data_IF_342831820997
#
_entry.id   IF_342831820997
#
_cell.length_a   1.000
_cell.length_b   1.000
_cell.length_c   1.000
_cell.angle_alpha   90.00
_cell.angle_beta   90.00
_cell.angle_gamma   90.00
#
_symmetry.space_group_name_H-M   'P 1'
#
loop_
_entity.id
_entity.type
_entity.pdbx_description
1 polymer ?
#
# COMPACT_ATOMS: atom_id res chain seq x y z
N UNK A 1 16.03 -2.47 -18.88
CA UNK A 1 15.72 -2.86 -17.60
C UNK A 1 15.51 -1.44 -16.99
N UNK A 2 14.46 -1.49 -16.05
CA UNK A 2 14.61 0.24 -15.51
C UNK A 2 15.26 -0.62 -13.88
N UNK A 3 16.76 -0.12 -13.93
CA UNK A 3 17.13 -0.92 -12.29
C UNK A 3 16.16 0.23 -11.16
N UNK A 4 15.52 0.00 -10.83
CA UNK A 4 14.63 0.81 -10.28
C UNK A 4 15.66 0.66 -8.93
N UNK A 5 15.94 2.27 -8.46
CA UNK A 5 16.83 2.33 -6.92
C UNK A 5 15.84 2.33 -5.76
N UNK A 6 15.93 1.48 -5.14
CA UNK A 6 14.73 1.96 -3.57
C UNK A 6 15.86 1.99 -2.91
N UNK A 7 15.05 3.64 -2.39
CA UNK A 7 15.94 4.47 -1.41
C UNK A 7 14.85 4.58 0.09
N UNK A 8 15.48 5.13 1.10
CA UNK A 8 15.15 4.80 2.47
C UNK A 8 13.81 5.92 2.25
N UNK A 9 14.23 7.20 1.54
CA UNK A 9 12.95 8.11 0.83
C UNK A 9 11.70 7.49 0.69
N UNK A 10 11.94 6.65 -0.60
CA UNK A 10 10.64 6.05 -0.97
C UNK A 10 10.08 4.66 -0.69
N UNK A 11 11.03 4.31 0.59
CA UNK A 11 10.16 3.04 1.49
C UNK A 11 9.69 4.18 2.73
N UNK A 12 10.48 5.35 3.07
CA UNK A 12 9.35 6.43 3.73
C UNK A 12 8.16 6.75 3.28
N UNK A 13 7.97 6.81 2.09
CA UNK A 13 6.92 7.46 1.43
C UNK A 13 5.52 6.23 0.94
N UNK A 14 6.02 4.59 0.76
CA UNK A 14 5.02 3.92 0.86
C UNK A 14 4.31 3.77 2.24
N UNK A 15 5.36 3.57 3.66
CA UNK A 15 4.78 3.84 4.70
C UNK A 15 3.84 4.08 5.13
N UNK A 16 4.39 5.62 5.01
CA UNK A 16 2.99 6.87 5.08
C UNK A 16 1.70 6.41 4.35
N UNK A 17 1.87 5.75 3.08
CA UNK A 17 0.87 5.75 2.48
C UNK A 17 0.30 4.90 3.19
N UNK A 18 0.44 3.64 3.71
CA UNK A 18 -0.36 2.53 4.32
C UNK A 18 -0.38 3.00 5.84
N UNK A 19 0.20 4.24 6.55
CA UNK A 19 -0.40 4.45 7.86
C UNK A 19 -1.68 5.78 7.32
N UNK A 20 -2.02 6.21 6.37
CA UNK A 20 -2.70 6.85 5.93
C UNK A 20 -3.77 6.34 5.72
N UNK A 21 -4.36 5.12 5.32
CA UNK A 21 -5.12 4.02 4.48
C UNK A 21 -5.46 3.89 5.83
N UNK A 22 -4.63 3.24 7.33
CA UNK A 22 -4.71 2.47 8.67
C UNK A 22 -5.80 3.88 9.14
N UNK A 23 -5.05 5.17 9.33
CA UNK A 23 -6.25 6.24 10.36
C UNK A 23 -7.43 6.42 9.16
N UNK A 24 -7.60 6.20 8.33
CA UNK A 24 -9.23 6.42 7.26
C UNK A 24 -9.73 4.96 7.75
N UNK A 25 -9.22 3.72 8.18
CA UNK A 25 -10.14 2.79 8.86
C UNK A 25 -10.63 2.71 9.81
N UNK A 26 -9.72 3.42 10.78
CA UNK A 26 -10.17 3.73 12.20
C UNK A 26 -11.17 4.74 12.28
N UNK A 27 -11.02 5.53 11.10
CA UNK A 27 -12.07 6.84 11.06
C UNK A 27 -13.11 6.35 10.32
N UNK A 28 -13.69 4.88 10.12
CA UNK A 28 -14.35 4.96 8.76
C UNK A 28 -14.92 5.68 8.27
N UNK A 29 -14.20 6.11 7.35
CA UNK A 29 -13.89 6.95 6.05
C UNK A 29 -13.79 6.17 4.79
N UNK A 30 -14.98 4.97 4.38
CA UNK A 30 -14.72 4.21 3.64
C UNK A 30 -14.55 4.86 1.88
N UNK A 31 -15.45 6.02 1.83
CA UNK A 31 -15.18 6.77 0.56
C UNK A 31 -13.69 7.09 0.26
N UNK A 32 -13.09 7.54 1.24
CA UNK A 32 -11.55 8.29 1.05
C UNK A 32 -10.87 7.45 0.55
N UNK A 33 -10.69 5.90 1.06
CA UNK A 33 -9.76 5.08 0.83
C UNK A 33 -9.86 4.62 -0.45
N UNK A 34 -11.00 4.69 -0.79
CA UNK A 34 -11.70 4.49 -2.24
C UNK A 34 -11.18 5.74 -3.26
N UNK A 35 -10.91 6.70 -3.08
CA UNK A 35 -10.38 7.75 -3.39
C UNK A 35 -8.92 7.56 -3.21
N UNK A 36 -7.97 6.91 -2.49
CA UNK A 36 -6.72 6.63 -2.56
C UNK A 36 -6.48 6.04 -3.63
N UNK A 37 -7.55 4.85 -4.22
CA UNK A 37 -6.53 3.97 -4.54
C UNK A 37 -6.00 4.34 -5.48
N UNK A 38 -5.87 5.87 -6.28
CA UNK A 38 -5.52 6.03 -7.51
C UNK A 38 -4.00 6.58 -6.82
N UNK A 39 -3.95 7.11 -6.07
CA UNK A 39 -2.55 6.91 -5.47
C UNK A 39 -1.59 5.73 -5.67
N UNK A 40 -1.80 4.65 -5.06
CA UNK A 40 -0.84 3.47 -5.54
C UNK A 40 -0.24 3.55 -6.44
N UNK A 41 -0.37 3.79 -7.64
CA UNK A 41 0.03 3.85 -9.55
C UNK A 41 1.68 4.75 -9.26
N UNK A 42 1.44 5.89 -7.99
CA UNK A 42 2.65 6.74 -8.43
C UNK A 42 3.90 5.78 -7.29
N UNK A 43 3.20 4.62 -6.39
CA UNK A 43 4.35 4.11 -5.92
C UNK A 43 5.01 3.31 -6.64
N UNK A 44 4.34 2.56 -8.13
CA UNK A 44 5.34 1.77 -8.90
C UNK A 44 6.16 1.98 -9.24
N UNK A 45 6.87 3.65 -9.29
CA UNK A 45 7.73 3.96 -9.78
C UNK A 45 9.08 3.37 -9.01
N UNK A 46 8.84 3.07 -7.53
CA UNK A 46 9.91 2.86 -6.54
C UNK A 46 9.76 1.24 -6.22
N UNK A 47 9.15 0.83 -6.91
CA UNK A 47 8.79 -0.80 -6.38
C UNK A 47 9.22 -1.96 -7.24
N UNK A 48 10.13 -2.63 -6.63
CA UNK A 48 10.50 -4.00 -6.85
C UNK A 48 9.14 -4.95 -7.56
N UNK A 49 9.27 -5.76 -8.02
CA UNK A 49 8.98 -7.16 -8.12
C UNK A 49 8.01 -7.25 -6.67
N UNK A 50 8.33 -7.19 -5.36
CA UNK A 50 7.50 -8.00 -4.64
C UNK A 50 6.79 -6.49 -4.20
N UNK A 51 7.04 -5.44 -3.64
CA UNK A 51 5.88 -3.84 -4.01
C UNK A 51 5.03 -4.48 -5.18
N UNK A 52 5.42 -4.19 -6.48
CA UNK A 52 4.65 -4.58 -7.02
C UNK A 52 3.71 -4.97 -7.02
N UNK A 53 3.63 -6.90 -6.81
CA UNK A 53 2.57 -7.28 -6.48
C UNK A 53 1.81 -7.43 -5.35
N UNK A 54 2.20 -6.00 -4.71
CA UNK A 54 1.19 -6.03 -3.06
C UNK A 54 0.98 -5.14 -3.43
N UNK A 55 0.79 -3.78 -4.59
CA UNK A 55 0.34 -2.94 -4.67
C UNK A 55 -0.87 -2.60 -5.64
N UNK A 56 -0.47 -4.15 -6.85
CA UNK A 56 -1.95 -4.18 -7.35
C UNK A 56 -3.10 -4.58 -6.57
N UNK A 57 -3.53 -5.57 -6.01
CA UNK A 57 -4.12 -5.99 -5.02
C UNK A 57 -5.11 -4.70 -3.83
N UNK A 58 -3.59 -4.01 -3.59
CA UNK A 58 -4.23 -3.21 -2.55
C UNK A 58 -5.31 -2.26 -3.71
N UNK A 59 -4.30 -1.45 -4.43
CA UNK A 59 -5.42 -0.47 -5.44
C UNK A 59 -6.99 -1.31 -5.67
N UNK A 60 -7.06 -2.81 -6.11
CA UNK A 60 -8.29 -3.44 -6.33
C UNK A 60 -9.07 -3.02 -4.99
N UNK A 61 -8.41 -3.58 -4.09
CA UNK A 61 -9.48 -3.72 -2.53
C UNK A 61 -9.69 -2.28 -2.33
N UNK A 62 -9.32 -1.16 -2.17
CA UNK A 62 -9.26 -0.07 -1.74
C UNK A 62 -10.43 0.81 -2.90
N UNK A 63 -10.58 0.29 -4.08
CA UNK A 63 -11.36 0.47 -4.72
C UNK A 63 -12.73 0.24 -5.03
N UNK A 64 -12.96 -0.60 -4.12
CA UNK A 64 -14.16 -1.85 -3.71
C UNK A 64 -14.60 -1.32 -2.69
N UNK A 65 -13.82 -0.75 -1.86
CA UNK A 65 -13.74 -0.72 0.01
C UNK A 65 -15.42 -0.37 0.42
N UNK A 66 -15.30 1.10 -0.54
CA UNK A 66 -16.66 1.86 -0.05
C UNK A 66 -17.92 0.66 -0.30
N UNK A 67 -17.93 -0.60 -1.12
CA UNK A 67 -19.44 -0.98 -1.69
C UNK A 67 -19.53 -2.65 -1.73
N UNK A 68 -17.89 -2.37 -0.31
CA UNK A 68 -18.27 -4.78 -0.68
C UNK A 68 -17.92 -4.95 0.51
N UNK A 69 -18.36 -6.56 0.85
CA UNK A 69 -18.41 -7.04 2.16
C UNK A 69 -17.45 -7.57 3.12
N UNK A 70 -17.21 -7.24 4.21
CA UNK A 70 -16.56 -7.95 4.78
C UNK A 70 -15.36 -8.31 4.60
N UNK A 71 -15.00 -9.46 3.37
CA UNK A 71 -13.96 -10.29 3.34
C UNK A 71 -12.77 -9.08 2.45
N UNK A 72 -13.62 -8.30 1.65
CA UNK A 72 -12.21 -6.87 1.05
C UNK A 72 -11.93 -6.29 2.15
N UNK A 73 -12.68 -6.13 3.35
CA UNK A 73 -11.59 -5.68 4.47
C UNK A 73 -10.50 -6.14 4.87
N UNK A 74 -10.59 -7.67 5.04
CA UNK A 74 -9.85 -8.81 5.48
C UNK A 74 -8.49 -8.77 4.54
N UNK A 75 -9.01 -8.71 3.08
CA UNK A 75 -7.88 -8.67 1.80
C UNK A 75 -7.00 -7.79 2.07
N UNK A 76 -7.75 -6.31 1.96
CA UNK A 76 -7.63 -5.15 2.64
C UNK A 76 -5.98 -4.68 3.53
N UNK A 77 -6.65 -5.10 5.25
CA UNK A 77 -6.00 -5.32 6.00
C UNK A 77 -4.67 -6.03 5.43
N UNK A 78 -4.35 -7.66 4.97
CA UNK A 78 -3.54 -8.21 5.16
C UNK A 78 -2.68 -7.92 3.80
N UNK A 79 -3.02 -7.26 2.83
CA UNK A 79 -2.20 -6.66 1.65
C UNK A 79 -1.52 -5.39 2.73
N UNK A 80 -2.07 -4.64 3.38
CA UNK A 80 -1.24 -3.81 4.13
C UNK A 80 -0.53 -4.25 5.08
N UNK A 81 -0.75 -5.45 5.54
CA UNK A 81 0.52 -6.00 6.37
C UNK A 81 2.06 -6.26 5.69
N UNK A 82 1.65 -7.03 4.30
CA UNK A 82 2.37 -7.42 3.80
C UNK A 82 3.61 -6.46 3.21
N UNK A 83 2.76 -5.23 2.56
CA UNK A 83 3.67 -4.11 2.50
C UNK A 83 4.44 -3.32 3.63
N UNK A 84 3.75 -3.20 4.97
CA UNK A 84 4.41 -2.81 6.12
C UNK A 84 5.87 -3.54 5.73
N UNK A 85 5.44 -5.30 5.98
CA UNK A 85 6.98 -6.31 6.01
C UNK A 85 7.88 -6.00 5.28
N UNK A 86 7.49 -5.66 3.80
CA UNK A 86 8.56 -5.14 2.87
C UNK A 86 8.68 -3.82 3.41
N UNK A 87 8.39 -3.12 3.55
CA UNK A 87 8.87 -1.65 4.26
C UNK A 87 9.90 -1.85 4.95
N UNK A 88 9.76 -2.77 6.36
CA UNK A 88 10.69 -3.20 7.33
C UNK A 88 11.86 -3.75 6.79
N UNK A 89 12.02 -4.97 5.69
CA UNK A 89 12.51 -5.60 5.47
C UNK A 89 14.04 -4.46 4.69
N UNK A 90 12.82 -3.69 3.85
CA UNK A 90 13.77 -2.98 2.67
C UNK A 90 14.67 -1.59 3.54
N UNK A 91 14.33 -1.36 4.82
CA UNK A 91 14.96 -0.50 5.93
C UNK A 91 16.11 -1.22 6.48
N UNK A 92 16.08 -2.76 6.47
CA UNK A 92 17.22 -3.14 7.19
C UNK A 92 18.39 -3.82 6.28
N UNK A 93 17.60 -3.82 4.97
CA UNK A 93 18.99 -3.62 3.79
C UNK A 93 19.61 -2.30 3.81
N UNK A 94 19.09 -1.22 4.06
CA UNK A 94 19.27 0.06 3.59
C UNK A 94 20.18 0.81 4.72
N UNK A 95 20.10 0.18 6.01
CA UNK A 95 20.91 0.38 7.51
C UNK A 95 22.54 0.08 7.69
#
# INVERSE_FOLDING_TARGET
MSDTVITMENVLKVEKFIQKINELLQQKKHEEIGALSNEVIGYLEYADNDLTFYLQPLKQYMTSYAYIDEDDRKYLLQTMELIQNWCNNQKIKLD
#
